data_IF_792018428714
#
_entry.id   IF_792018428714
#
_cell.length_a   1.000
_cell.length_b   1.000
_cell.length_c   1.000
_cell.angle_alpha   90.00
_cell.angle_beta   90.00
_cell.angle_gamma   90.00
#
_symmetry.space_group_name_H-M   'P 1'
#
loop_
_entity.id
_entity.type
_entity.pdbx_description
1 polymer ?
#
# COMPACT_ATOMS: atom_id res chain seq x y z
N UNK A 1 12.79 21.81 -35.50
CA UNK A 1 12.06 20.92 -34.40
C UNK A 1 12.71 19.39 -33.90
N UNK A 2 13.39 19.33 -32.95
CA UNK A 2 14.46 18.33 -32.48
C UNK A 2 13.33 17.68 -31.81
N UNK A 3 13.47 16.21 -32.55
CA UNK A 3 12.12 15.07 -32.17
C UNK A 3 12.95 14.36 -30.99
N UNK A 4 12.73 14.69 -29.23
CA UNK A 4 13.14 13.99 -28.39
C UNK A 4 12.20 12.56 -28.31
N UNK A 5 13.45 11.57 -28.98
CA UNK A 5 13.14 10.31 -29.68
C UNK A 5 14.32 9.56 -30.05
N UNK A 6 15.40 9.91 -29.76
CA UNK A 6 16.79 9.28 -29.76
C UNK A 6 17.38 8.72 -28.72
N UNK A 7 16.03 7.55 -28.23
CA UNK A 7 16.73 5.89 -27.09
C UNK A 7 16.48 5.06 -28.19
N UNK A 8 17.19 4.30 -28.33
CA UNK A 8 17.41 2.93 -28.72
C UNK A 8 15.83 2.05 -27.84
N UNK A 9 15.44 2.14 -26.65
CA UNK A 9 14.05 1.64 -26.25
C UNK A 9 12.93 2.65 -26.48
N UNK A 10 12.70 3.55 -27.84
CA UNK A 10 11.29 4.22 -27.63
C UNK A 10 10.97 5.20 -27.09
N UNK A 11 9.88 5.16 -26.81
CA UNK A 11 9.17 6.48 -26.14
C UNK A 11 8.89 6.33 -24.48
N UNK A 12 9.21 6.62 -23.82
CA UNK A 12 8.98 6.24 -22.23
C UNK A 12 7.29 6.41 -21.82
N UNK A 13 6.64 7.19 -22.61
CA UNK A 13 5.27 7.10 -22.95
C UNK A 13 4.22 5.62 -23.23
N UNK A 14 5.17 4.39 -23.81
CA UNK A 14 4.66 3.60 -24.51
C UNK A 14 4.91 2.70 -23.17
N UNK A 15 5.27 2.38 -22.32
CA UNK A 15 5.97 1.86 -21.24
C UNK A 15 4.52 1.27 -20.01
N UNK A 16 3.77 0.84 -19.57
CA UNK A 16 2.98 0.95 -18.84
C UNK A 16 3.80 1.12 -17.31
N UNK A 17 4.12 2.05 -16.45
CA UNK A 17 4.38 2.80 -15.47
C UNK A 17 4.30 1.05 -14.52
N UNK A 18 3.69 0.09 -15.04
CA UNK A 18 3.91 -1.13 -14.19
C UNK A 18 4.66 -2.11 -13.53
N UNK A 19 6.07 -1.71 -14.16
CA UNK A 19 6.84 -2.99 -14.40
C UNK A 19 8.75 -2.66 -13.58
N UNK A 20 8.63 -1.18 -13.62
CA UNK A 20 10.03 -0.16 -13.00
C UNK A 20 10.13 0.92 -12.20
N UNK A 21 9.27 0.61 -11.02
CA UNK A 21 9.27 1.79 -9.79
C UNK A 21 10.72 1.58 -9.66
N UNK A 22 11.44 2.92 -9.63
CA UNK A 22 13.02 2.67 -9.33
C UNK A 22 12.74 3.13 -7.41
N UNK A 23 12.73 2.19 -6.97
CA UNK A 23 12.51 2.15 -5.28
C UNK A 23 14.17 3.00 -4.55
N UNK A 24 13.43 3.72 -3.66
CA UNK A 24 15.01 3.90 -2.69
C UNK A 24 15.11 3.08 -1.99
N UNK A 25 16.60 3.28 -2.07
CA UNK A 25 17.42 2.20 -0.97
C UNK A 25 16.76 2.04 0.21
N UNK A 26 16.62 3.49 0.81
CA UNK A 26 15.82 3.71 2.05
C UNK A 26 14.68 3.15 2.55
N UNK A 27 13.61 3.11 1.49
CA UNK A 27 12.40 2.06 0.99
C UNK A 27 12.65 0.89 1.40
N UNK A 28 13.55 0.24 0.84
CA UNK A 28 14.01 -1.18 0.43
C UNK A 28 14.39 -1.46 2.12
N UNK A 29 15.16 -0.73 2.89
CA UNK A 29 15.21 -1.09 4.31
C UNK A 29 14.78 -1.01 5.19
N UNK A 30 13.66 -0.24 5.09
CA UNK A 30 12.23 -0.19 5.88
C UNK A 30 11.57 -1.20 5.22
N UNK A 31 11.60 -1.52 4.44
CA UNK A 31 10.47 -2.70 4.25
C UNK A 31 11.13 -4.46 4.59
N UNK A 32 12.10 -4.17 4.43
CA UNK A 32 12.93 -5.41 4.87
C UNK A 32 12.58 -5.89 6.31
N UNK A 33 12.69 -4.25 7.20
CA UNK A 33 12.53 -4.28 8.65
C UNK A 33 10.99 -4.85 9.00
N UNK A 34 10.43 -4.20 8.17
CA UNK A 34 8.37 -4.73 8.86
C UNK A 34 8.42 -5.93 8.38
N UNK A 35 8.77 -6.28 7.22
CA UNK A 35 7.99 -7.87 6.50
C UNK A 35 9.39 -8.67 7.31
N UNK A 36 10.54 -8.33 7.34
CA UNK A 36 11.46 -9.43 8.05
C UNK A 36 12.47 -10.10 6.82
N UNK A 37 11.82 -9.75 5.39
CA UNK A 37 12.68 -9.99 4.59
C UNK A 37 13.76 -9.99 3.75
N UNK A 38 15.32 -10.36 3.74
CA UNK A 38 16.42 -9.56 3.49
C UNK A 38 16.05 -9.32 1.37
N UNK A 39 15.70 -8.18 1.23
CA UNK A 39 15.52 -7.94 0.04
C UNK A 39 16.96 -7.79 -0.99
N UNK A 40 18.04 -7.32 -0.25
CA UNK A 40 19.26 -7.06 -0.42
C UNK A 40 19.93 -8.20 -1.03
N UNK A 41 19.71 -9.50 -0.49
CA UNK A 41 20.59 -10.54 -0.81
C UNK A 41 20.00 -11.00 -2.38
N UNK A 42 19.01 -10.08 -2.66
CA UNK A 42 18.52 -10.94 -3.90
C UNK A 42 19.50 -10.37 -4.80
N UNK A 43 19.94 -11.04 -6.54
CA UNK A 43 20.32 -10.32 -7.34
C UNK A 43 19.73 -9.39 -8.17
N UNK A 44 20.43 -8.23 -8.90
CA UNK A 44 19.66 -7.08 -9.24
C UNK A 44 18.58 -7.14 -10.02
N UNK A 45 18.12 -8.39 -10.88
CA UNK A 45 17.46 -8.51 -11.28
C UNK A 45 16.11 -9.01 -10.83
N UNK A 46 16.55 -9.82 -9.53
CA UNK A 46 14.96 -10.07 -8.90
C UNK A 46 14.67 -9.36 -7.70
N UNK A 47 15.48 -8.08 -7.54
CA UNK A 47 15.02 -7.17 -6.56
C UNK A 47 14.18 -6.46 -6.75
N UNK A 48 13.74 -5.85 -7.90
CA UNK A 48 12.74 -5.22 -8.09
C UNK A 48 11.76 -5.55 -8.31
N UNK A 49 11.15 -7.01 -8.15
CA UNK A 49 10.18 -8.23 -8.43
C UNK A 49 9.89 -8.27 -6.82
N UNK A 50 11.10 -8.61 -6.02
CA UNK A 50 10.43 -9.38 -4.66
C UNK A 50 10.17 -7.45 -3.57
N UNK A 51 11.08 -6.50 -4.15
CA UNK A 51 10.12 -5.52 -3.63
C UNK A 51 8.88 -4.95 -3.92
N UNK A 52 8.34 -5.12 -5.04
CA UNK A 52 7.02 -4.89 -5.76
C UNK A 52 6.32 -6.10 -4.58
N UNK A 53 6.06 -7.24 -4.91
CA UNK A 53 5.07 -8.13 -4.05
C UNK A 53 5.88 -7.43 -2.38
N UNK A 54 6.83 -7.13 -2.13
CA UNK A 54 6.73 -6.72 -0.47
C UNK A 54 5.72 -5.99 -0.37
N UNK A 55 5.73 -4.52 -1.23
CA UNK A 55 4.94 -3.56 -1.14
C UNK A 55 3.57 -4.39 -1.59
N UNK A 56 3.00 -5.30 -1.82
CA UNK A 56 1.59 -5.77 -2.19
C UNK A 56 1.28 -6.49 -0.55
N UNK A 57 2.20 -6.86 -0.27
CA UNK A 57 1.84 -7.74 1.55
C UNK A 57 2.19 -6.70 2.14
N UNK A 58 2.81 -5.33 2.20
CA UNK A 58 2.62 -4.91 3.21
C UNK A 58 1.03 -3.57 3.10
N UNK A 59 0.89 -3.30 2.20
CA UNK A 59 -0.34 -3.07 1.49
C UNK A 59 -1.69 -3.38 1.92
N UNK A 60 -1.56 -5.42 1.80
CA UNK A 60 -2.73 -5.82 2.81
C UNK A 60 -2.64 -5.92 3.68
N UNK A 61 -1.74 -5.78 4.21
CA UNK A 61 -1.41 -5.76 5.94
C UNK A 61 -2.11 -4.47 6.34
N UNK A 62 -1.65 -3.11 6.14
CA UNK A 62 -2.32 -2.04 6.43
C UNK A 62 -4.05 -2.39 6.28
N UNK A 63 -4.19 -2.21 4.94
CA UNK A 63 -5.74 -2.73 4.78
C UNK A 63 -6.73 -3.54 6.01
N UNK A 64 -6.17 -4.54 6.13
CA UNK A 64 -6.49 -5.88 7.43
C UNK A 64 -6.36 -5.00 8.28
N UNK A 65 -5.53 -4.56 9.06
CA UNK A 65 -5.23 -3.70 10.39
C UNK A 65 -6.43 -2.26 10.16
N UNK A 66 -6.52 -1.54 9.09
CA UNK A 66 -7.63 -0.40 8.83
C UNK A 66 -9.28 -1.17 9.10
N UNK A 67 -9.02 -2.11 8.74
CA UNK A 67 -10.47 -2.99 8.57
C UNK A 67 -11.30 -3.25 9.91
N UNK A 68 -9.60 -3.90 10.81
CA UNK A 68 -10.01 -4.45 12.26
C UNK A 68 -10.48 -3.22 13.21
N UNK A 69 -9.65 -1.89 12.88
CA UNK A 69 -10.13 -0.80 13.46
C UNK A 69 -11.65 0.07 13.26
N UNK A 70 -11.88 0.09 11.86
CA UNK A 70 -13.14 0.57 11.14
C UNK A 70 -14.10 -0.24 10.83
N UNK A 71 -15.09 -1.10 11.43
CA UNK A 71 -16.37 -1.81 11.41
C UNK A 71 -16.76 -1.94 10.29
N UNK A 72 -16.82 -0.64 9.36
CA UNK A 72 -17.90 -0.01 8.52
C UNK A 72 -16.75 -0.19 6.90
N UNK A 73 -15.40 -0.17 7.31
CA UNK A 73 -14.31 0.24 6.02
C UNK A 73 -14.45 -1.07 5.41
N UNK A 74 -14.80 -2.47 5.36
CA UNK A 74 -14.80 -3.41 4.61
C UNK A 74 -15.99 -2.99 3.64
N UNK A 75 -17.13 -3.09 3.96
CA UNK A 75 -18.36 -2.67 3.25
C UNK A 75 -17.95 -1.64 2.35
N UNK A 76 -17.62 -0.40 2.89
CA UNK A 76 -17.42 0.67 2.05
C UNK A 76 -16.39 0.44 0.88
N UNK A 77 -15.16 -0.39 1.29
CA UNK A 77 -14.24 -0.25 0.32
C UNK A 77 -14.50 -1.25 -1.17
N UNK A 78 -15.85 -2.04 -0.85
CA UNK A 78 -16.53 -2.76 -2.00
C UNK A 78 -17.24 -2.09 -2.41
N UNK A 79 -17.74 -1.00 -2.30
CA UNK A 79 -18.56 -0.19 -2.60
C UNK A 79 -20.74 -0.84 -2.03
N UNK A 80 -20.61 -1.16 -0.89
CA UNK A 80 -21.45 -1.84 -0.36
C UNK A 80 -22.23 -0.72 0.74
N UNK A 81 -22.95 -0.87 1.37
CA UNK A 81 -23.92 -0.67 2.59
C UNK A 81 -23.36 -1.09 3.80
N UNK A 82 -22.94 -0.32 4.50
CA UNK A 82 -22.67 -1.38 5.82
C UNK A 82 -23.50 -2.17 6.74
N UNK A 83 -23.58 -2.72 7.12
CA UNK A 83 -24.41 -3.48 8.28
C UNK A 83 -24.84 -1.99 9.40
N UNK A 84 -26.12 -2.70 9.42
CA UNK A 84 -26.51 -1.86 10.81
C UNK A 84 -25.78 -2.30 12.17
N UNK A 85 -25.28 -3.14 12.36
CA UNK A 85 -24.17 -3.47 13.74
C UNK A 85 -22.90 -2.95 13.50
N UNK A 86 -22.09 -3.01 12.42
CA UNK A 86 -20.92 -2.29 12.41
C UNK A 86 -21.21 -0.46 12.17
N UNK A 87 -21.83 0.05 11.64
CA UNK A 87 -22.74 1.25 11.90
C UNK A 87 -22.84 1.39 13.70
N UNK A 88 -23.25 0.80 14.54
CA UNK A 88 -23.51 1.20 15.48
C UNK A 88 -22.55 0.72 16.46
N UNK A 89 -21.45 -0.36 16.31
CA UNK A 89 -19.75 -0.39 16.89
C UNK A 89 -18.96 1.12 16.02
N UNK A 90 -19.17 1.36 15.39
CA UNK A 90 -18.90 2.70 14.95
C UNK A 90 -18.72 4.04 15.26
N UNK A 91 -20.39 4.11 15.81
CA UNK A 91 -20.67 5.16 16.50
C UNK A 91 -20.20 5.40 18.24
N UNK A 92 -20.36 3.76 18.83
CA UNK A 92 -19.87 3.33 20.38
C UNK A 92 -18.45 3.91 20.47
N UNK A 93 -17.57 3.36 19.37
CA UNK A 93 -16.39 3.77 19.38
C UNK A 93 -15.99 5.20 19.14
N UNK A 94 -16.43 5.88 18.59
CA UNK A 94 -16.43 7.36 17.98
C UNK A 94 -16.85 8.04 20.08
N UNK A 95 -18.01 7.63 20.38
CA UNK A 95 -18.39 8.03 21.81
C UNK A 95 -17.09 8.09 22.95
N UNK A 96 -16.67 6.84 22.34
CA UNK A 96 -15.61 6.07 23.86
C UNK A 96 -14.69 7.24 23.26
N UNK A 97 -13.83 7.45 22.01
CA UNK A 97 -12.68 8.17 22.25
C UNK A 97 -13.55 9.17 22.45
N UNK A 98 -14.48 10.44 22.27
CA UNK A 98 -14.92 11.58 22.52
C UNK A 98 -14.45 11.52 24.07
N UNK A 99 -15.26 10.40 24.63
CA UNK A 99 -15.27 10.37 26.55
C UNK A 99 -13.31 10.31 27.35
N UNK A 100 -12.92 9.69 26.49
CA UNK A 100 -11.85 9.73 26.76
C UNK A 100 -10.87 10.73 26.19
N UNK A 101 -11.24 11.31 25.56
CA UNK A 101 -10.74 12.85 24.88
C UNK A 101 -10.89 14.20 26.24
N UNK A 102 -12.09 14.02 26.66
CA UNK A 102 -12.48 14.47 27.53
C UNK A 102 -12.09 14.55 29.24
N UNK A 103 -11.19 13.13 29.62
CA UNK A 103 -10.90 13.25 30.37
C UNK A 103 -9.49 13.51 31.12
#
# INVERSE_FOLDING_TARGET
>A
MSYAGASNVGFPNIYEDSNQKNVKKSEINNLSQTTGENVKGFLPKGQASEVNRLYEVENARKQAEAIKKDPTLAATLHNNKPSKGAIIDKEIQMEEEAMINKK
#
